data_IF_894625332645
#
_entry.id   IF_894625332645
#
_cell.length_a   1.000
_cell.length_b   1.000
_cell.length_c   1.000
_cell.angle_alpha   90.00
_cell.angle_beta   90.00
_cell.angle_gamma   90.00
#
_symmetry.space_group_name_H-M   'P 1'
#
loop_
_entity.id
_entity.type
_entity.pdbx_description
1 polymer ?
#
# COMPACT_ATOMS: atom_id res chain seq x y z
N UNK A 1 -3.91 7.79 -13.13
CA UNK A 1 -5.17 7.11 -12.74
C UNK A 1 -5.59 5.74 -13.94
N UNK A 2 -6.36 4.77 -13.31
CA UNK A 2 -6.32 3.23 -14.29
C UNK A 2 -8.08 3.74 -14.97
N UNK A 3 -8.00 3.28 -15.83
CA UNK A 3 -9.47 4.14 -16.47
C UNK A 3 -10.29 2.87 -16.23
N UNK A 4 -11.63 3.26 -15.65
CA UNK A 4 -12.30 1.99 -15.02
C UNK A 4 -13.73 2.50 -15.72
N UNK A 5 -13.92 3.27 -16.67
CA UNK A 5 -15.38 3.90 -16.87
C UNK A 5 -15.93 2.82 -17.88
N UNK A 6 -15.10 2.15 -18.14
CA UNK A 6 -16.08 1.10 -19.05
C UNK A 6 -16.46 -0.43 -17.84
N UNK A 7 -17.86 -0.53 -18.51
CA UNK A 7 -18.18 -1.42 -17.32
C UNK A 7 -17.37 -2.77 -17.37
N UNK A 8 -18.10 -3.29 -16.22
CA UNK A 8 -17.16 -5.03 -15.94
C UNK A 8 -16.73 -4.52 -14.75
N UNK A 9 -16.19 -6.10 -14.23
CA UNK A 9 -15.65 -6.55 -12.77
C UNK A 9 -14.37 -6.41 -13.06
N UNK A 10 -13.84 -6.60 -13.78
CA UNK A 10 -12.05 -6.79 -13.97
C UNK A 10 -11.61 -5.62 -15.20
N UNK A 11 -10.58 -4.62 -15.02
CA UNK A 11 -10.31 -3.96 -15.89
C UNK A 11 -8.56 -4.70 -16.18
N UNK A 12 -8.63 -4.81 -17.93
CA UNK A 12 -7.84 -5.30 -18.39
C UNK A 12 -6.75 -4.06 -19.08
N UNK A 13 -5.58 -4.52 -18.83
CA UNK A 13 -4.63 -2.92 -18.94
C UNK A 13 -3.34 -4.07 -20.11
N UNK A 14 -3.33 -3.58 -20.99
CA UNK A 14 -2.53 -4.14 -22.12
C UNK A 14 -1.13 -3.71 -21.25
N UNK A 15 0.10 -4.46 -21.74
CA UNK A 15 1.81 -4.03 -21.50
C UNK A 15 2.36 -4.95 -22.54
N UNK A 16 3.92 -4.41 -22.66
CA UNK A 16 4.76 -4.86 -23.63
C UNK A 16 5.72 -5.26 -22.13
N UNK A 17 6.39 -6.30 -22.48
CA UNK A 17 7.46 -7.10 -21.33
C UNK A 17 8.81 -6.12 -21.72
N UNK A 18 9.01 -5.81 -20.59
CA UNK A 18 10.55 -5.20 -20.60
C UNK A 18 11.63 -6.10 -21.70
N UNK A 19 12.66 -5.31 -22.16
CA UNK A 19 13.83 -5.99 -23.67
C UNK A 19 14.74 -6.41 -22.34
N UNK A 20 14.71 -7.99 -23.00
CA UNK A 20 15.92 -8.37 -22.46
C UNK A 20 16.78 -8.07 -24.01
N UNK A 21 17.80 -7.29 -24.30
CA UNK A 21 18.52 -7.86 -25.76
C UNK A 21 19.49 -8.57 -25.17
N UNK A 22 19.69 -9.29 -25.88
CA UNK A 22 21.15 -10.33 -26.17
C UNK A 22 21.74 -10.02 -27.69
N UNK A 23 23.35 -9.45 -27.03
CA UNK A 23 24.56 -9.23 -27.94
C UNK A 23 24.38 -10.22 -29.17
N UNK A 24 24.69 -10.24 -30.10
CA UNK A 24 25.33 -11.12 -31.12
C UNK A 24 26.41 -10.67 -31.66
N UNK A 25 27.50 -11.51 -32.13
CA UNK A 25 28.63 -11.56 -32.69
C UNK A 25 28.31 -11.00 -34.15
N UNK A 26 29.06 -10.03 -34.61
CA UNK A 26 28.71 -9.60 -36.10
C UNK A 26 30.14 -10.05 -36.39
N UNK A 27 30.76 -11.27 -36.98
CA UNK A 27 32.06 -11.28 -37.26
C UNK A 27 32.73 -11.41 -38.79
N UNK A 28 31.54 -11.25 -39.76
CA UNK A 28 31.10 -10.94 -41.07
C UNK A 28 31.79 -12.61 -41.83
N UNK A 29 31.87 -13.30 -41.11
CA UNK A 29 32.49 -14.72 -41.53
C UNK A 29 30.78 -15.50 -41.90
N UNK A 30 29.64 -15.07 -41.75
CA UNK A 30 28.67 -15.97 -41.74
C UNK A 30 27.91 -16.75 -43.26
N UNK A 31 27.72 -17.79 -43.52
CA UNK A 31 27.24 -18.02 -44.41
C UNK A 31 25.53 -18.40 -44.28
N UNK A 32 25.20 -17.50 -45.42
CA UNK A 32 23.28 -17.77 -45.42
C UNK A 32 22.88 -18.72 -45.00
N UNK A 33 22.20 -19.13 -43.71
CA UNK A 33 21.08 -20.62 -43.49
C UNK A 33 22.34 -21.37 -42.79
N UNK A 34 23.80 -21.38 -42.49
CA UNK A 34 24.62 -22.50 -41.79
C UNK A 34 25.17 -21.93 -41.07
N UNK A 35 25.21 -20.82 -40.19
CA UNK A 35 25.65 -20.39 -38.85
C UNK A 35 24.69 -19.27 -38.54
N UNK A 36 24.71 -19.06 -37.21
CA UNK A 36 24.38 -17.58 -36.76
C UNK A 36 25.21 -16.56 -36.83
N UNK A 37 26.70 -17.07 -36.78
CA UNK A 37 27.42 -15.94 -36.68
C UNK A 37 27.19 -14.82 -37.65
N UNK A 38 27.67 -13.78 -37.71
CA UNK A 38 27.28 -12.44 -38.58
C UNK A 38 26.13 -12.12 -39.12
N UNK A 39 24.89 -12.36 -38.78
CA UNK A 39 23.39 -12.24 -39.12
C UNK A 39 22.82 -11.97 -37.16
N UNK A 40 22.07 -10.90 -37.48
CA UNK A 40 21.27 -10.38 -36.34
C UNK A 40 19.84 -11.60 -36.25
N UNK A 41 19.38 -12.38 -34.89
CA UNK A 41 18.59 -12.77 -34.78
C UNK A 41 16.87 -11.96 -34.68
N UNK A 42 16.18 -11.81 -35.04
CA UNK A 42 15.44 -10.70 -35.08
C UNK A 42 14.24 -11.33 -33.01
N UNK A 43 14.41 -10.54 -32.70
CA UNK A 43 13.84 -10.96 -31.34
C UNK A 43 12.51 -10.48 -31.48
N UNK A 44 11.61 -11.25 -30.34
CA UNK A 44 10.05 -10.82 -30.55
C UNK A 44 9.88 -9.80 -29.05
N UNK A 45 9.07 -8.64 -29.30
CA UNK A 45 8.56 -8.62 -28.02
C UNK A 45 7.40 -9.69 -27.46
N UNK A 46 7.38 -9.61 -26.27
CA UNK A 46 6.26 -10.34 -25.81
C UNK A 46 5.28 -9.47 -24.72
N UNK A 47 3.85 -9.70 -25.78
CA UNK A 47 2.56 -8.78 -24.97
C UNK A 47 2.52 -9.48 -23.62
N UNK A 48 1.66 -8.69 -22.40
CA UNK A 48 0.53 -9.31 -21.24
C UNK A 48 0.09 -8.50 -21.27
N UNK A 49 -0.88 -8.50 -20.08
CA UNK A 49 -2.21 -8.70 -19.80
C UNK A 49 -2.32 -8.17 -18.30
N UNK A 50 -2.48 -7.09 -17.59
CA UNK A 50 -2.55 -7.11 -16.35
C UNK A 50 -4.15 -6.59 -16.01
N UNK A 51 -4.27 -7.49 -15.02
CA UNK A 51 -5.72 -7.71 -14.61
C UNK A 51 -5.79 -6.92 -13.27
N UNK A 52 -6.32 -5.78 -13.21
CA UNK A 52 -7.22 -5.10 -11.52
C UNK A 52 -8.67 -5.73 -11.46
N UNK A 53 -8.72 -5.86 -10.45
CA UNK A 53 -10.28 -6.36 -10.12
C UNK A 53 -11.42 -5.00 -9.11
N UNK A 54 -11.99 -4.98 -9.70
CA UNK A 54 -13.25 -3.47 -9.18
C UNK A 54 -13.51 -4.08 -7.87
N UNK A 55 -13.73 -3.43 -7.44
CA UNK A 55 -14.43 -3.87 -5.48
C UNK A 55 -15.39 -2.73 -5.36
N UNK A 56 -16.77 -3.43 -5.52
CA UNK A 56 -18.28 -3.54 -5.17
C UNK A 56 -18.31 -2.52 -3.83
N UNK A 57 -17.83 -1.74 -3.33
CA UNK A 57 -18.32 -1.38 -1.41
C UNK A 57 -19.72 -0.44 -1.15
N UNK A 58 -20.49 -0.79 0.04
CA UNK A 58 -21.26 0.19 0.71
C UNK A 58 -21.27 -0.87 1.57
N UNK A 59 -21.99 0.74 2.67
CA UNK A 59 -22.41 0.61 3.60
C UNK A 59 -23.49 1.27 4.26
N UNK A 60 -24.27 1.11 5.12
CA UNK A 60 -25.69 2.04 5.32
C UNK A 60 -26.20 2.11 7.20
N UNK A 61 -26.31 3.61 7.44
CA UNK A 61 -26.76 3.79 9.05
C UNK A 61 -28.17 4.30 9.02
N UNK A 62 -28.97 3.54 9.73
CA UNK A 62 -29.95 4.21 10.04
C UNK A 62 -30.62 4.60 11.44
N UNK A 63 -31.24 5.72 11.46
CA UNK A 63 -31.37 6.30 13.12
C UNK A 63 -32.67 6.45 13.26
N UNK A 64 -33.26 6.03 14.35
CA UNK A 64 -34.86 6.00 14.98
C UNK A 64 -35.01 7.40 15.68
N UNK A 65 -36.00 7.45 15.09
CA UNK A 65 -36.85 9.13 15.60
C UNK A 65 -36.92 9.12 17.24
N UNK A 66 -36.64 8.11 17.52
CA UNK A 66 -36.95 7.85 19.38
C UNK A 66 -35.00 7.75 19.50
N UNK A 67 -34.21 7.59 19.05
CA UNK A 67 -32.84 8.07 19.22
C UNK A 67 -32.64 9.49 19.28
N UNK A 68 -33.27 9.84 18.24
CA UNK A 68 -33.54 11.87 18.14
C UNK A 68 -33.52 12.50 19.42
N UNK A 69 -35.22 11.92 19.65
CA UNK A 69 -35.30 12.64 20.32
C UNK A 69 -34.86 12.64 22.32
N UNK A 70 -33.95 11.24 22.23
CA UNK A 70 -33.27 11.07 23.55
C UNK A 70 -31.93 11.42 23.56
N UNK A 71 -31.38 11.66 22.22
CA UNK A 71 -30.37 12.51 22.24
C UNK A 71 -29.90 13.80 22.21
N UNK A 72 -31.13 14.60 21.88
CA UNK A 72 -31.66 15.81 21.70
C UNK A 72 -30.28 16.71 20.69
N UNK A 73 -29.80 15.90 19.95
CA UNK A 73 -29.06 16.50 18.83
C UNK A 73 -29.13 15.84 17.57
N UNK A 74 -28.94 15.97 16.01
CA UNK A 74 -29.08 15.22 15.13
C UNK A 74 -28.02 13.85 14.90
N UNK A 75 -28.27 12.84 15.17
CA UNK A 75 -27.09 11.56 15.43
C UNK A 75 -26.67 11.32 13.22
N UNK A 76 -27.81 11.80 12.70
CA UNK A 76 -27.55 11.99 10.85
C UNK A 76 -26.36 12.72 10.53
N UNK A 77 -26.62 13.61 11.33
CA UNK A 77 -25.56 15.09 10.77
C UNK A 77 -23.77 14.25 11.22
N UNK A 78 -24.05 13.96 12.59
CA UNK A 78 -22.92 13.27 13.46
C UNK A 78 -21.81 12.18 12.46
N UNK A 79 -22.68 11.11 11.61
CA UNK A 79 -22.69 10.30 10.90
C UNK A 79 -22.21 10.51 9.50
N UNK A 80 -22.66 11.82 8.85
CA UNK A 80 -22.21 12.16 7.63
C UNK A 80 -21.02 12.86 7.81
N UNK A 81 -20.60 13.59 8.96
CA UNK A 81 -19.48 13.81 9.31
C UNK A 81 -18.14 13.28 9.27
N UNK A 82 -18.39 12.12 9.78
CA UNK A 82 -17.44 10.96 9.91
C UNK A 82 -17.03 9.84 8.79
N UNK A 83 -18.52 10.15 7.67
CA UNK A 83 -18.24 9.13 6.61
C UNK A 83 -16.81 8.95 5.06
N UNK A 84 -16.23 10.75 5.45
CA UNK A 84 -15.29 10.47 4.58
C UNK A 84 -13.90 9.94 5.19
N UNK A 85 -13.72 10.11 6.60
CA UNK A 85 -12.86 9.02 7.59
C UNK A 85 -13.12 7.72 7.41
N UNK A 86 -13.89 7.35 7.51
CA UNK A 86 -14.50 6.03 7.31
C UNK A 86 -14.18 4.82 6.07
N UNK A 87 -14.30 5.57 4.92
CA UNK A 87 -14.24 5.50 4.05
C UNK A 87 -12.48 5.30 3.55
N UNK A 88 -11.88 6.61 3.73
CA UNK A 88 -10.38 6.64 3.75
C UNK A 88 -9.79 5.14 4.56
N UNK A 89 -9.88 5.14 5.61
CA UNK A 89 -9.74 3.77 6.14
C UNK A 89 -9.94 2.82 5.40
N UNK A 90 -11.01 2.38 5.21
CA UNK A 90 -11.74 1.10 4.42
C UNK A 90 -10.63 1.17 3.61
N UNK A 91 -10.64 2.28 2.33
CA UNK A 91 -9.39 2.08 1.13
C UNK A 91 -8.52 1.71 1.67
N UNK A 92 -7.62 2.28 2.36
CA UNK A 92 -6.22 1.75 3.09
C UNK A 92 -6.08 0.44 3.61
N UNK A 93 -7.28 -0.30 4.19
CA UNK A 93 -7.60 -1.32 4.37
C UNK A 93 -7.31 -2.41 2.85
N UNK A 94 -8.20 -1.83 2.76
CA UNK A 94 -8.66 -3.04 0.92
C UNK A 94 -6.76 -2.79 0.25
N UNK A 95 -6.59 -1.51 0.39
CA UNK A 95 -4.69 -1.71 -0.55
C UNK A 95 -3.64 -2.39 0.50
N UNK A 96 -3.80 -2.66 1.60
CA UNK A 96 -3.07 -2.87 2.35
C UNK A 96 -3.49 -4.56 2.48
N UNK A 97 -4.65 -5.20 2.25
CA UNK A 97 -5.18 -6.82 1.80
C UNK A 97 -4.39 -7.07 0.51
N UNK A 98 -4.08 -6.39 -0.57
CA UNK A 98 -3.81 -6.61 -1.80
C UNK A 98 -2.19 -6.42 -1.90
N UNK A 99 -1.42 -5.70 -0.98
CA UNK A 99 -0.37 -5.67 -0.43
C UNK A 99 0.02 -7.17 -0.14
N UNK A 100 -0.56 -7.25 1.07
CA UNK A 100 -0.17 -8.50 1.29
C UNK A 100 -0.68 -9.87 0.89
N UNK A 101 -1.78 -9.85 0.12
CA UNK A 101 -1.34 -11.01 -0.57
C UNK A 101 -0.03 -11.27 -1.93
N UNK A 102 0.31 -10.00 -2.43
CA UNK A 102 0.93 -9.84 -3.52
C UNK A 102 2.47 -10.38 -2.71
N UNK A 103 2.84 -10.38 -1.95
CA UNK A 103 4.26 -10.11 -0.92
C UNK A 103 4.16 -11.45 -0.12
N UNK A 104 2.80 -12.20 0.03
CA UNK A 104 2.81 -13.69 0.48
C UNK A 104 3.51 -14.38 -0.64
N UNK A 105 3.22 -14.43 -1.92
CA UNK A 105 3.79 -14.89 -3.16
C UNK A 105 4.72 -14.59 -4.07
N UNK A 106 4.09 -14.27 -5.01
CA UNK A 106 4.21 -13.53 -5.96
C UNK A 106 5.24 -11.80 -6.23
N UNK A 107 5.44 -11.63 -4.62
CA UNK A 107 6.35 -10.68 -4.81
C UNK A 107 7.19 -11.01 -3.58
N UNK A 108 7.56 -12.31 -2.99
CA UNK A 108 8.42 -12.95 -2.11
C UNK A 108 9.62 -12.50 -2.44
N UNK A 109 10.01 -12.36 -3.56
CA UNK A 109 12.07 -11.97 -3.59
C UNK A 109 11.67 -10.61 -3.02
N UNK A 110 11.06 -9.62 -3.51
CA UNK A 110 11.41 -8.07 -2.65
C UNK A 110 10.80 -7.84 -1.34
N UNK A 111 10.80 -8.98 -0.33
CA UNK A 111 10.69 -8.83 1.20
C UNK A 111 11.81 -9.46 1.68
N UNK A 112 12.09 -7.72 2.32
CA UNK A 112 13.24 -8.29 3.74
C UNK A 112 12.39 -8.41 5.31
N UNK A 113 12.51 -9.65 5.55
CA UNK A 113 12.12 -9.82 7.29
C UNK A 113 13.26 -9.75 8.05
N UNK A 114 12.71 -8.50 8.85
CA UNK A 114 14.08 -8.02 9.93
C UNK A 114 13.56 -8.38 11.53
N UNK A 115 11.88 -8.84 11.54
CA UNK A 115 11.43 -8.91 12.52
C UNK A 115 11.83 -10.39 13.00
N UNK A 116 11.45 -10.19 14.61
CA UNK A 116 12.03 -11.32 15.41
C UNK A 116 10.83 -11.88 16.15
N UNK A 117 10.10 -13.00 16.10
CA UNK A 117 8.97 -13.31 16.62
C UNK A 117 8.72 -13.34 18.35
N UNK A 118 10.21 -14.08 18.56
CA UNK A 118 10.79 -14.16 20.44
C UNK A 118 10.65 -12.81 20.90
N UNK A 119 9.95 -12.58 21.91
CA UNK A 119 9.90 -11.34 22.94
C UNK A 119 11.45 -11.05 22.99
N UNK A 120 12.22 -12.05 24.01
CA UNK A 120 13.53 -11.51 24.18
C UNK A 120 14.75 -11.83 23.32
N UNK A 121 15.38 -10.69 22.36
CA UNK A 121 16.37 -10.67 21.85
C UNK A 121 15.86 -10.03 20.47
N UNK A 122 14.57 -8.91 20.16
CA UNK A 122 14.07 -8.13 19.65
C UNK A 122 15.59 -6.70 20.03
N UNK A 123 16.35 -6.51 18.92
CA UNK A 123 17.17 -5.28 19.56
C UNK A 123 17.13 -4.25 18.09
N UNK A 124 18.10 -3.17 17.64
CA UNK A 124 18.07 -2.30 17.13
C UNK A 124 18.59 -3.18 15.90
N UNK A 125 18.67 -4.09 15.78
CA UNK A 125 18.85 -5.22 14.50
C UNK A 125 17.62 -5.21 13.87
N UNK A 126 16.60 -5.23 14.24
CA UNK A 126 15.15 -5.90 14.39
C UNK A 126 14.47 -4.38 14.18
N UNK A 127 14.57 -3.58 14.34
CA UNK A 127 13.81 -2.30 14.16
C UNK A 127 14.08 -1.36 13.31
N UNK A 128 13.11 -0.36 12.72
CA UNK A 128 13.45 0.48 11.48
C UNK A 128 14.62 1.40 12.14
N UNK A 129 15.38 1.06 11.27
CA UNK A 129 16.88 1.84 11.18
C UNK A 129 16.98 2.37 9.31
N UNK A 130 17.82 3.68 9.37
CA UNK A 130 18.65 4.23 8.09
C UNK A 130 18.98 2.75 7.81
N UNK A 131 20.12 2.02 8.44
CA UNK A 131 20.40 0.39 7.67
C UNK A 131 19.75 -0.52 7.12
N UNK A 132 18.60 -0.60 7.60
CA UNK A 132 17.79 -1.36 7.22
C UNK A 132 16.62 -0.86 6.06
N UNK A 133 16.51 0.29 5.97
CA UNK A 133 16.10 0.57 4.95
C UNK A 133 16.93 0.54 3.12
N UNK A 134 18.10 0.89 3.65
CA UNK A 134 19.48 0.94 2.86
C UNK A 134 19.73 -0.95 2.55
N UNK A 135 19.61 -1.88 3.37
CA UNK A 135 19.21 -2.87 2.53
C UNK A 135 17.83 -3.51 2.51
N UNK A 136 16.95 -3.11 2.13
CA UNK A 136 15.42 -3.52 1.86
C UNK A 136 15.72 -2.61 0.29
N UNK A 137 16.31 -1.21 0.27
CA UNK A 137 16.59 -1.02 -1.06
C UNK A 137 17.41 -1.78 -2.19
N UNK A 138 18.62 -2.48 -1.55
CA UNK A 138 19.84 -3.21 -1.88
C UNK A 138 18.78 -4.68 -2.84
N UNK A 139 17.73 -4.42 -2.29
CA UNK A 139 16.64 -6.19 -3.14
C UNK A 139 16.66 -5.60 -4.70
N UNK A 140 16.71 -4.34 -5.20
CA UNK A 140 15.78 -4.02 -6.11
C UNK A 140 17.13 -3.20 -7.06
N UNK A 141 18.69 -4.00 -6.58
CA UNK A 141 19.91 -3.39 -7.28
C UNK A 141 19.66 -2.06 -7.43
N UNK A 142 20.09 -1.16 -8.29
CA UNK A 142 19.93 0.11 -8.69
C UNK A 142 18.22 0.81 -8.88
N UNK A 143 17.36 -0.05 -9.52
CA UNK A 143 16.19 0.30 -8.75
C UNK A 143 15.64 1.11 -7.32
N UNK A 144 16.36 0.42 -6.64
CA UNK A 144 16.13 0.82 -5.04
C UNK A 144 16.32 2.81 -4.86
N UNK A 145 17.03 3.02 -5.72
CA UNK A 145 16.99 4.49 -5.51
C UNK A 145 16.28 5.35 -6.08
N UNK A 146 14.74 4.39 -6.89
CA UNK A 146 13.88 5.05 -7.25
C UNK A 146 12.59 5.13 -6.39
N UNK A 147 12.56 4.37 -5.00
CA UNK A 147 11.68 4.29 -3.85
C UNK A 147 12.02 5.93 -3.24
N UNK A 148 10.71 6.17 -2.88
CA UNK A 148 10.38 8.05 -2.76
C UNK A 148 9.48 7.82 -1.50
N UNK A 149 8.85 6.82 -1.40
CA UNK A 149 7.65 6.61 -0.18
C UNK A 149 7.91 5.51 0.53
N UNK A 150 7.85 5.71 1.71
CA UNK A 150 7.60 4.82 3.42
C UNK A 150 6.25 4.88 3.63
N UNK A 151 5.86 3.87 4.10
CA UNK A 151 4.64 3.77 4.81
C UNK A 151 5.22 2.66 5.84
N UNK A 152 4.44 3.31 6.62
CA UNK A 152 4.81 3.20 8.56
C UNK A 152 3.25 3.03 9.31
N UNK A 153 3.11 2.14 10.27
CA UNK A 153 2.30 1.99 11.34
C UNK A 153 2.67 2.69 12.58
N UNK A 154 1.76 3.91 13.13
CA UNK A 154 2.08 4.73 13.91
C UNK A 154 3.05 4.14 15.38
N UNK A 155 2.67 3.10 15.43
CA UNK A 155 4.08 2.16 16.55
C UNK A 155 5.28 2.33 15.99
N UNK A 156 6.24 2.26 15.13
CA UNK A 156 6.99 2.41 14.01
C UNK A 156 7.72 3.80 14.02
N UNK A 157 6.73 4.71 13.63
CA UNK A 157 6.82 6.20 13.39
C UNK A 157 6.98 6.54 14.58
N UNK A 158 6.16 6.28 15.53
CA UNK A 158 6.87 6.93 17.26
C UNK A 158 8.45 6.62 17.69
N UNK A 159 8.41 5.09 17.23
CA UNK A 159 9.92 4.78 17.68
C UNK A 159 11.10 5.29 16.98
N UNK A 160 10.62 6.03 15.55
CA UNK A 160 11.60 7.65 15.07
C UNK A 160 11.99 8.25 15.60
N UNK A 161 10.15 8.98 16.15
CA UNK A 161 10.19 10.18 16.31
C UNK A 161 11.54 10.07 17.76
N UNK A 162 11.10 9.20 18.97
CA UNK A 162 11.84 8.62 20.20
C UNK A 162 13.22 9.22 19.79
N UNK A 163 13.81 8.81 18.82
CA UNK A 163 14.89 7.85 18.51
C UNK A 163 15.87 9.59 17.93
N UNK A 164 14.75 10.44 17.18
CA UNK A 164 15.32 11.47 16.38
C UNK A 164 15.65 11.56 15.17
N UNK A 165 15.42 10.19 14.73
CA UNK A 165 15.97 10.09 12.96
C UNK A 165 14.84 10.81 12.31
N UNK A 166 13.17 10.80 12.56
CA UNK A 166 12.23 11.40 11.46
C UNK A 166 12.43 12.95 11.38
N UNK A 167 12.69 13.35 10.41
CA UNK A 167 12.74 15.10 9.69
C UNK A 167 11.64 15.62 9.61
N UNK A 168 10.77 16.89 10.10
CA UNK A 168 9.68 16.94 9.13
C UNK A 168 10.39 18.06 8.50
N UNK A 169 9.96 18.26 7.09
CA UNK A 169 9.98 19.09 6.64
C UNK A 169 8.63 20.20 6.60
N UNK A 170 9.69 21.39 7.46
CA UNK A 170 8.81 23.10 7.74
C UNK A 170 9.01 23.49 6.45
N UNK A 171 7.68 23.07 5.26
CA UNK A 171 8.25 23.85 4.18
C UNK A 171 7.74 25.42 4.52
N UNK A 172 8.78 26.51 4.51
CA UNK A 172 8.72 27.86 3.93
C UNK A 172 8.64 28.66 5.26
N UNK A 173 8.28 28.86 6.30
CA UNK A 173 8.19 29.42 7.43
C UNK A 173 9.39 29.42 8.26
N UNK A 174 10.80 29.16 8.02
CA UNK A 174 11.68 29.84 8.65
C UNK A 174 12.65 30.97 8.34
N UNK A 175 12.06 31.51 8.51
CA UNK A 175 13.29 32.69 9.21
C UNK A 175 13.74 33.00 10.08
N UNK A 176 15.10 32.23 10.25
CA UNK A 176 15.89 32.12 11.20
C UNK A 176 16.01 31.29 12.41
N UNK A 177 16.65 30.48 12.85
CA UNK A 177 16.85 29.89 13.86
C UNK A 177 15.99 28.66 14.33
N UNK A 178 16.82 27.41 14.19
CA UNK A 178 16.80 25.42 14.59
C UNK A 178 15.40 25.64 14.98
N UNK A 179 15.77 24.42 14.54
CA UNK A 179 14.59 23.08 14.52
C UNK A 179 14.23 22.99 16.13
N UNK A 180 12.77 24.43 16.85
CA UNK A 180 12.24 24.35 18.15
C UNK A 180 11.32 23.03 18.44
N UNK A 181 11.65 22.07 19.03
CA UNK A 181 10.47 21.22 20.33
C UNK A 181 9.70 22.34 20.05
N UNK A 182 8.68 21.99 20.20
CA UNK A 182 7.14 22.54 20.84
C UNK A 182 7.46 24.19 21.67
N UNK A 183 7.81 25.16 20.34
CA UNK A 183 7.91 26.34 20.94
C UNK A 183 7.17 27.34 19.66
N UNK A 184 5.85 27.23 19.67
CA UNK A 184 5.34 28.59 19.11
C UNK A 184 4.36 28.45 17.97
N UNK A 185 3.01 28.32 18.23
CA UNK A 185 2.16 28.90 18.07
C UNK A 185 1.28 28.52 16.62
N UNK A 186 1.80 27.67 15.98
CA UNK A 186 1.52 26.67 14.74
C UNK A 186 0.41 25.61 15.08
N UNK A 187 -0.64 25.63 14.83
CA UNK A 187 -1.81 24.74 15.25
C UNK A 187 -1.03 23.30 14.91
N UNK A 188 -1.37 22.41 15.47
CA UNK A 188 -1.21 20.75 15.19
C UNK A 188 -1.52 20.34 14.13
N UNK A 189 -2.22 21.08 13.24
CA UNK A 189 -2.52 20.70 11.67
C UNK A 189 -2.21 20.36 10.79
N UNK A 190 -0.78 20.91 10.92
CA UNK A 190 -0.44 21.18 9.68
C UNK A 190 1.39 20.37 9.69
N UNK A 191 0.75 18.94 9.98
CA UNK A 191 1.73 18.06 10.16
C UNK A 191 2.47 17.61 8.71
N UNK A 192 3.44 18.47 8.62
CA UNK A 192 4.18 18.08 7.00
C UNK A 192 5.19 17.15 7.08
N UNK A 193 4.76 16.67 5.92
CA UNK A 193 5.44 15.28 5.39
C UNK A 193 7.14 14.95 6.20
N UNK A 194 6.41 13.98 7.08
CA UNK A 194 8.01 13.62 7.43
C UNK A 194 9.33 13.17 6.39
N UNK A 195 10.50 12.92 6.99
CA UNK A 195 11.26 12.78 5.57
C UNK A 195 12.31 11.66 6.43
N UNK A 196 12.26 10.04 6.10
CA UNK A 196 13.76 9.52 6.73
C UNK A 196 14.22 8.25 5.09
N UNK A 197 15.70 8.91 5.60
CA UNK A 197 16.13 8.20 4.72
C UNK A 197 16.31 8.65 3.32
N UNK A 198 15.62 10.00 3.12
CA UNK A 198 15.65 10.48 1.62
C UNK A 198 13.75 10.06 0.84
N UNK A 199 13.13 9.24 2.06
CA UNK A 199 11.67 9.06 1.52
C UNK A 199 10.97 9.81 2.03
N UNK A 200 9.43 10.13 1.42
CA UNK A 200 8.63 10.69 2.23
C UNK A 200 7.95 9.45 3.08
N UNK A 201 7.70 9.94 4.28
CA UNK A 201 7.04 9.27 5.11
C UNK A 201 5.43 9.11 5.45
N UNK A 202 4.38 8.43 5.04
CA UNK A 202 3.14 7.99 5.30
C UNK A 202 2.67 7.76 6.86
N UNK A 203 2.19 7.53 7.70
CA UNK A 203 2.25 7.36 8.90
C UNK A 203 0.34 6.86 8.55
N UNK A 204 0.15 5.62 8.49
CA UNK A 204 -1.01 4.95 8.40
C UNK A 204 -1.18 3.56 9.56
N UNK A 205 -2.46 3.94 10.46
CA UNK A 205 -3.15 2.73 11.46
C UNK A 205 -3.43 1.24 10.58
N UNK A 206 -3.39 1.28 9.18
CA UNK A 206 -4.10 0.13 8.64
C UNK A 206 -3.04 -0.61 7.84
N UNK A 207 -1.80 -0.12 8.45
CA UNK A 207 -0.86 -0.63 7.92
C UNK A 207 -0.89 -2.16 8.74
N UNK A 208 -0.25 -3.64 7.82
CA UNK A 208 -0.57 -4.74 8.21
C UNK A 208 0.22 -4.96 9.19
N UNK A 209 -0.54 -5.85 10.71
CA UNK A 209 0.68 -6.12 11.90
C UNK A 209 0.45 -7.46 11.43
N UNK A 210 1.58 -8.54 12.09
CA UNK A 210 1.25 -10.05 12.50
C UNK A 210 1.28 -10.03 14.08
N UNK A 211 0.50 -10.40 14.59
CA UNK A 211 0.16 -10.35 16.14
C UNK A 211 0.47 -11.78 16.29
N UNK A 212 1.47 -11.59 17.35
CA UNK A 212 2.50 -12.76 17.46
C UNK A 212 1.72 -14.28 18.10
N UNK A 213 1.92 -15.40 17.68
CA UNK A 213 1.27 -16.56 17.73
C UNK A 213 1.31 -17.06 18.95
N UNK A 214 2.60 -16.91 19.48
CA UNK A 214 2.45 -17.59 21.37
C UNK A 214 2.61 -16.40 22.20
N UNK A 215 2.45 -16.48 23.46
CA UNK A 215 2.60 -15.20 24.56
C UNK A 215 4.26 -15.02 24.93
N UNK A 216 4.46 -14.03 25.04
CA UNK A 216 5.56 -13.44 24.99
C UNK A 216 6.66 -13.01 23.87
N UNK A 217 5.68 -13.39 22.43
CA UNK A 217 6.32 -12.91 21.27
C UNK A 217 5.82 -11.45 21.21
N UNK A 218 6.83 -10.42 20.14
CA UNK A 218 6.68 -8.93 20.08
C UNK A 218 5.47 -9.11 18.38
N UNK A 219 4.81 -7.93 18.25
CA UNK A 219 4.43 -7.83 17.16
C UNK A 219 5.25 -7.15 15.95
N UNK A 220 4.67 -7.92 14.96
CA UNK A 220 5.52 -7.70 13.21
C UNK A 220 4.94 -6.50 12.81
N UNK A 221 5.64 -5.93 12.18
CA UNK A 221 5.04 -4.43 11.79
C UNK A 221 5.75 -4.51 10.05
N UNK A 222 4.51 -4.35 8.99
CA UNK A 222 5.16 -4.13 7.93
C UNK A 222 5.49 -2.46 7.57
N UNK A 223 6.38 -2.59 6.99
CA UNK A 223 6.88 -1.52 6.17
C UNK A 223 6.75 -1.58 4.82
N UNK A 224 6.25 -0.93 4.02
CA UNK A 224 6.60 -0.44 2.10
C UNK A 224 7.30 0.60 2.02
N UNK A 225 7.86 0.41 1.11
CA UNK A 225 8.86 0.92 0.38
C UNK A 225 8.33 1.08 -0.72
N UNK A 226 8.22 2.07 -1.51
CA UNK A 226 7.42 2.37 -2.75
C UNK A 226 7.39 3.30 -3.54
N UNK A 227 7.64 3.57 -5.22
CA UNK A 227 8.14 4.74 -5.83
C UNK A 227 6.74 4.75 -5.88
N UNK A 228 6.75 6.32 -6.31
CA UNK A 228 5.03 6.84 -6.49
C UNK A 228 4.61 6.43 -7.89
N UNK A 229 3.78 5.86 -8.11
CA UNK A 229 2.87 5.98 -9.79
C UNK A 229 2.68 4.01 -9.85
N UNK A 230 3.72 3.68 -8.68
CA UNK A 230 3.54 2.13 -8.82
C UNK A 230 1.92 1.67 -8.91
N UNK A 231 1.35 2.11 -7.12
CA UNK A 231 0.15 2.03 -7.62
C UNK A 231 -0.87 2.55 -8.12
N UNK A 232 -1.82 2.51 -8.72
CA UNK A 232 -3.10 3.38 -9.31
C UNK A 232 -4.38 2.65 -8.79
N UNK A 233 -4.51 4.02 -8.64
CA UNK A 233 -6.70 3.95 -8.31
C UNK A 233 -7.01 4.28 -9.90
N UNK A 234 -8.47 3.56 -9.40
CA UNK A 234 -9.51 3.52 -10.77
C UNK A 234 -10.58 3.93 -9.99
N UNK A 235 -11.59 4.54 -10.38
CA UNK A 235 -13.09 5.31 -9.63
C UNK A 235 -14.14 4.62 -10.87
N UNK A 236 -14.90 2.68 -10.69
CA UNK A 236 -15.89 2.65 -11.63
C UNK A 236 -17.42 3.87 -11.94
N UNK A 237 -17.20 3.93 -9.95
CA UNK A 237 -18.39 4.58 -10.03
C UNK A 237 -18.03 5.75 -8.32
N UNK A 238 -18.29 7.18 -8.59
CA UNK A 238 -17.60 7.81 -7.45
C UNK A 238 -18.48 7.08 -6.58
N UNK A 239 -18.10 8.42 -5.32
CA UNK A 239 -19.21 7.81 -3.84
C UNK A 239 -20.53 8.01 -4.02
N UNK A 240 -21.49 7.69 -4.06
CA UNK A 240 -23.01 7.72 -4.25
C UNK A 240 -23.51 8.12 -2.55
N UNK A 241 -23.57 8.62 -2.02
CA UNK A 241 -24.78 9.37 -0.85
C UNK A 241 -25.98 9.48 -0.83
N UNK A 242 -27.13 7.85 -1.01
CA UNK A 242 -28.62 8.20 -1.12
C UNK A 242 -29.37 8.45 0.68
N UNK A 243 -30.09 9.27 0.92
CA UNK A 243 -31.17 8.89 2.25
C UNK A 243 -32.40 8.67 1.52
N UNK A 244 -33.13 7.96 2.62
CA UNK A 244 -34.68 7.48 2.69
C UNK A 244 -35.08 7.74 3.86
N UNK A 245 -36.35 7.63 4.09
CA UNK A 245 -37.34 7.26 5.28
C UNK A 245 -38.01 5.96 4.99
N UNK A 246 -37.80 5.04 5.89
CA UNK A 246 -38.48 3.92 6.29
C UNK A 246 -39.59 4.59 7.12
N UNK A 247 -41.07 4.86 6.47
CA UNK A 247 -42.17 4.75 6.76
C UNK A 247 -42.27 4.05 7.91
N UNK A 248 -42.37 2.46 8.02
CA UNK A 248 -43.12 1.60 8.93
C UNK A 248 -42.03 1.28 10.02
N UNK A 249 -40.83 1.46 9.80
CA UNK A 249 -39.68 1.46 11.28
C UNK A 249 -39.66 2.80 11.65
N UNK A 250 -40.11 4.13 11.36
CA UNK A 250 -40.13 5.23 11.70
C UNK A 250 -38.59 5.49 11.94
N UNK A 251 -37.55 5.16 10.67
CA UNK A 251 -36.06 5.17 10.92
C UNK A 251 -35.84 5.88 9.54
N UNK A 252 -34.48 6.80 9.74
CA UNK A 252 -33.87 7.81 8.45
C UNK A 252 -33.18 6.99 8.03
N UNK A 253 -32.66 6.27 7.02
CA UNK A 253 -31.60 5.57 6.35
C UNK A 253 -31.12 6.12 5.07
N UNK A 254 -29.45 6.00 5.48
CA UNK A 254 -28.62 6.43 4.51
C UNK A 254 -27.83 5.62 4.27
N UNK A 255 -28.03 5.25 2.66
CA UNK A 255 -26.46 3.96 2.18
C UNK A 255 -25.64 4.95 1.37
N UNK A 256 -24.39 4.24 1.23
CA UNK A 256 -23.11 5.05 1.12
C UNK A 256 -22.35 3.81 -0.24
N UNK A 257 -22.15 4.05 -1.06
CA UNK A 257 -21.85 2.89 -2.20
C UNK A 257 -20.66 3.58 -2.98
N UNK A 258 -19.94 2.90 -3.40
CA UNK A 258 -18.37 3.15 -4.15
C UNK A 258 -17.69 1.89 -4.27
N UNK A 259 -17.50 2.08 -5.90
CA UNK A 259 -16.87 1.16 -6.90
C UNK A 259 -15.14 1.56 -7.08
N UNK A 260 -14.48 1.60 -6.73
CA UNK A 260 -13.19 1.56 -6.86
C UNK A 260 -11.39 0.43 -7.09
N UNK A 261 -11.13 0.45 -7.63
CA UNK A 261 -9.97 -0.52 -8.12
C UNK A 261 -8.55 -0.02 -7.61
N UNK A 262 -8.16 -0.53 -7.16
CA UNK A 262 -6.15 -0.46 -6.98
C UNK A 262 -5.75 -1.66 -7.71
N UNK A 263 -4.54 -1.25 -8.32
CA UNK A 263 -3.86 -1.92 -8.99
C UNK A 263 -2.36 -1.70 -9.10
N UNK A 264 -1.51 -2.55 -8.96
CA UNK A 264 0.09 -2.41 -8.77
C UNK A 264 0.37 -2.69 -10.13
N UNK A 265 1.53 -2.02 -10.32
CA UNK A 265 2.07 -1.89 -11.89
C UNK A 265 2.57 -3.20 -11.89
N UNK A 266 2.51 -4.36 -12.95
CA UNK A 266 3.18 -5.82 -12.73
C UNK A 266 2.86 -6.78 -12.67
N UNK A 267 1.29 -6.39 -12.29
CA UNK A 267 0.66 -7.66 -10.89
C UNK A 267 -0.53 -8.41 -11.68
N UNK A 268 -1.24 -9.22 -11.49
CA UNK A 268 -2.47 -9.40 -12.11
C UNK A 268 -2.89 -10.44 -11.23
N UNK A 269 -4.44 -10.14 -11.03
CA UNK A 269 -5.49 -10.87 -10.16
C UNK A 269 -5.47 -12.13 -10.86
N UNK A 270 -5.31 -13.27 -10.36
CA UNK A 270 -5.45 -14.71 -10.99
C UNK A 270 -6.81 -15.56 -10.41
N UNK A 271 -7.35 -15.39 -9.68
CA UNK A 271 -8.50 -15.93 -9.24
C UNK A 271 -9.48 -15.77 -10.00
N UNK A 272 -10.63 -16.68 -9.82
CA UNK A 272 -11.98 -16.03 -10.89
C UNK A 272 -13.23 -15.34 -9.95
N UNK A 273 -12.57 -15.47 -8.99
CA UNK A 273 -13.94 -14.85 -7.91
C UNK A 273 -13.94 -12.73 -8.53
N UNK A 274 -14.98 -12.65 -8.91
CA UNK A 274 -15.42 -11.11 -9.26
C UNK A 274 -15.66 -10.28 -7.63
N UNK A 275 -15.41 -8.85 -7.88
CA UNK A 275 -15.09 -8.67 -6.52
C UNK A 275 -15.16 -9.37 -5.56
N UNK A 276 -13.54 -9.31 -5.01
CA UNK A 276 -13.06 -10.39 -4.11
C UNK A 276 -13.39 -9.60 -2.33
N UNK A 277 -13.47 -10.39 -1.51
CA UNK A 277 -13.50 -9.81 -0.32
C UNK A 277 -11.43 -9.32 0.22
N UNK A 278 -11.54 -8.74 1.13
CA UNK A 278 -10.14 -8.28 1.23
C UNK A 278 -9.55 -9.41 1.99
N UNK A 279 -9.95 -10.51 3.00
CA UNK A 279 -9.52 -11.79 3.11
C UNK A 279 -9.12 -12.67 1.47
N UNK A 280 -9.97 -12.12 0.49
CA UNK A 280 -9.69 -13.03 -0.50
C UNK A 280 -8.56 -12.08 -0.87
N UNK A 281 -8.52 -11.03 -1.38
CA UNK A 281 -7.34 -10.17 -1.71
C UNK A 281 -5.69 -10.39 -0.89
N UNK A 282 -6.01 -10.87 0.20
CA UNK A 282 -4.74 -10.98 1.13
C UNK A 282 -4.21 -12.53 0.93
N UNK A 283 -4.75 -13.04 0.18
CA UNK A 283 -5.12 -14.90 -0.43
C UNK A 283 -3.42 -14.59 -0.95
N UNK A 284 -2.40 -15.01 -0.88
CA UNK A 284 -0.94 -15.48 -1.55
C UNK A 284 -1.28 -15.99 -3.02
N UNK A 285 -1.81 -17.12 -2.85
CA UNK A 285 -1.85 -17.51 -4.43
C UNK A 285 -2.73 -17.47 -5.38
N UNK A 286 -3.21 -15.86 -5.31
CA UNK A 286 -4.64 -15.20 -5.96
C UNK A 286 -3.55 -14.18 -6.85
N UNK A 287 -2.37 -13.95 -6.50
CA UNK A 287 -1.43 -12.89 -7.43
C UNK A 287 -0.70 -13.62 -8.21
N UNK A 288 -0.53 -12.86 -9.63
CA UNK A 288 0.90 -13.38 -9.94
C UNK A 288 1.84 -12.32 -10.42
N UNK A 289 2.59 -12.38 -11.38
CA UNK A 289 3.57 -11.05 -11.64
C UNK A 289 3.27 -11.41 -13.50
N UNK A 290 3.12 -10.26 -14.11
CA UNK A 290 3.23 -10.24 -15.70
C UNK A 290 4.83 -10.10 -15.62
N UNK A 291 5.45 -9.58 -15.06
CA UNK A 291 7.23 -9.79 -15.42
C UNK A 291 7.50 -9.76 -14.46
N UNK A 292 9.06 -9.88 -14.27
CA UNK A 292 10.00 -9.90 -12.96
C UNK A 292 9.90 -9.16 -11.64
N UNK A 293 9.79 -9.81 -10.80
CA UNK A 293 9.71 -9.12 -9.44
C UNK A 293 10.84 -7.19 -9.19
N UNK A 294 11.64 -8.20 -9.57
CA UNK A 294 13.06 -7.12 -9.54
C UNK A 294 12.61 -5.64 -10.66
N UNK A 295 11.53 -5.53 -11.27
CA UNK A 295 11.11 -4.69 -12.32
C UNK A 295 9.93 -3.86 -11.77
N UNK A 296 9.45 -4.23 -10.70
CA UNK A 296 8.57 -3.41 -9.80
C UNK A 296 8.97 -2.97 -8.81
N UNK A 297 8.87 -1.62 -8.61
CA UNK A 297 9.57 -0.48 -7.93
C UNK A 297 8.62 -0.47 -6.21
N UNK A 298 8.58 -1.81 -5.12
CA UNK A 298 7.94 -2.01 -4.51
C UNK A 298 8.69 -3.07 -3.22
N UNK A 299 9.16 -2.68 -2.38
CA UNK A 299 9.42 -3.20 -1.19
C UNK A 299 8.68 -3.91 -0.08
N UNK A 300 8.71 -4.97 0.71
CA UNK A 300 7.80 -4.85 1.73
C UNK A 300 9.33 -4.93 2.91
N UNK A 301 9.05 -4.64 4.05
CA UNK A 301 10.54 -4.86 5.38
C UNK A 301 9.37 -4.94 6.48
N UNK A 302 9.95 -5.82 7.25
CA UNK A 302 9.15 -6.51 8.30
C UNK A 302 10.24 -5.94 9.66
N UNK A 303 9.36 -5.63 10.43
CA UNK A 303 10.39 -4.94 11.51
C UNK A 303 9.36 -5.01 13.03
N UNK A 304 10.28 -4.77 13.73
CA UNK A 304 9.74 -4.93 15.47
C UNK A 304 9.88 -3.42 15.81
N UNK A 305 8.67 -3.07 16.52
CA UNK A 305 8.72 -1.57 17.60
C UNK A 305 9.24 -1.79 18.94
N UNK A 306 10.19 -1.19 19.50
CA UNK A 306 10.30 -1.34 21.17
C UNK A 306 8.91 -0.71 21.84
N UNK A 307 8.30 0.30 21.25
CA UNK A 307 7.18 1.23 22.04
C UNK A 307 5.96 -0.29 21.71
N UNK A 308 6.01 -1.27 20.98
CA UNK A 308 5.01 -2.13 21.26
C UNK A 308 5.34 -3.59 22.32
N UNK A 309 5.36 -2.90 22.95
CA UNK A 309 5.43 -4.47 24.30
C UNK A 309 3.98 -4.85 24.64
N UNK A 310 3.26 -5.12 23.62
CA UNK A 310 2.09 -5.58 24.27
C UNK A 310 1.98 -7.30 24.09
N UNK A 311 3.03 -7.76 24.62
CA UNK A 311 2.86 -9.18 25.10
C UNK A 311 1.64 -9.74 24.96
N UNK A 312 0.46 -10.33 24.39
CA UNK A 312 -0.69 -11.08 24.62
C UNK A 312 -0.44 -11.97 25.66
N UNK A 313 -1.18 -11.68 26.83
CA UNK A 313 -0.66 -12.65 27.93
C UNK A 313 -1.62 -13.68 27.84
#
# INVERSE_FOLDING_TARGET
LLDATEGGTRIQVPEFNPISPTEEILDGTATWGTSNNGFLTPQKISTGTQIATICHRGFAYAVDDVAVLAAGEDPMGHIRNQIADAINKLNSARLFSHLQGLFGSALSSNHLDLAKAAATGAGEANYLTASSVARARSLLGERGEELDTLVIHPSVAYYLYQVGMLTFSTSALSTGTGIQWGGGGVGITDRGIGQFAGMNVVIDSQVNTVAPGASGHQIEFYCYLIKSGTILEGQQSPLSIESDRNILSKQDVMSVDYHSAYHIMGTKWSDAADNPTNAQLATANKWALTYDADLIPIVRLTVNSPLDTSTIA
#
